data_IF_214715111530
#
_entry.id   IF_214715111530
#
_cell.length_a   1.000
_cell.length_b   1.000
_cell.length_c   1.000
_cell.angle_alpha   90.00
_cell.angle_beta   90.00
_cell.angle_gamma   90.00
#
_symmetry.space_group_name_H-M   'P 1'
#
loop_
_entity.id
_entity.type
_entity.pdbx_description
1 polymer ?
#
# COMPACT_ATOMS: atom_id res chain seq x y z
N UNK A 1 40.25 20.50 70.03
CA UNK A 1 39.48 21.29 68.88
C UNK A 1 39.94 20.40 67.43
N UNK A 2 39.81 19.55 67.15
CA UNK A 2 40.31 18.82 65.94
C UNK A 2 38.77 18.36 65.44
N UNK A 3 38.57 18.57 64.46
CA UNK A 3 36.90 18.73 63.16
C UNK A 3 37.51 17.32 62.46
N UNK A 4 36.70 16.39 62.53
CA UNK A 4 36.53 15.06 61.24
C UNK A 4 36.30 16.03 59.82
N UNK A 5 37.77 15.47 59.40
CA UNK A 5 37.67 15.53 57.90
C UNK A 5 37.42 14.23 57.09
N UNK A 6 36.12 13.50 57.40
CA UNK A 6 35.75 12.41 56.81
C UNK A 6 34.71 12.71 55.46
N UNK A 7 35.48 11.90 54.62
CA UNK A 7 34.25 11.82 53.35
C UNK A 7 33.40 12.88 52.69
N UNK A 8 33.80 13.83 52.17
CA UNK A 8 33.66 14.67 50.98
C UNK A 8 33.59 13.82 49.39
N UNK A 9 34.84 12.68 49.34
CA UNK A 9 34.66 12.10 47.90
C UNK A 9 34.10 11.26 47.88
N UNK A 10 33.32 10.41 49.15
CA UNK A 10 32.94 9.17 49.09
C UNK A 10 30.77 9.36 48.45
N UNK A 11 31.21 10.46 49.04
CA UNK A 11 29.55 11.06 48.66
C UNK A 11 29.74 11.57 47.32
N UNK A 12 30.56 11.91 46.69
CA UNK A 12 30.66 12.53 45.25
C UNK A 12 30.78 10.93 43.97
N UNK A 13 31.19 10.23 44.41
CA UNK A 13 31.13 8.52 43.52
C UNK A 13 29.63 7.83 43.62
N UNK A 14 28.66 8.29 44.72
CA UNK A 14 27.56 7.73 45.50
C UNK A 14 26.58 8.53 44.18
N UNK A 15 26.87 9.85 44.03
CA UNK A 15 25.95 10.58 43.40
C UNK A 15 26.38 10.89 41.44
N UNK A 16 27.28 10.19 41.79
CA UNK A 16 28.13 10.39 39.94
C UNK A 16 27.62 8.85 39.10
N UNK A 17 27.67 7.70 40.25
CA UNK A 17 26.99 6.09 39.82
C UNK A 17 25.47 6.57 39.64
N UNK A 18 24.75 7.31 40.78
CA UNK A 18 23.17 7.37 40.31
C UNK A 18 23.07 8.45 38.91
N UNK A 19 23.26 9.62 38.28
CA UNK A 19 23.59 9.97 36.90
C UNK A 19 23.73 8.85 36.33
N UNK A 20 25.49 8.34 36.33
CA UNK A 20 25.26 7.45 35.15
C UNK A 20 24.17 6.72 34.71
N UNK A 21 23.52 5.88 35.58
CA UNK A 21 22.40 4.86 35.92
C UNK A 21 21.10 5.78 35.33
N UNK A 22 20.59 6.72 35.43
CA UNK A 22 19.71 7.57 34.78
C UNK A 22 20.05 7.46 33.21
N UNK A 23 21.20 8.28 33.29
CA UNK A 23 21.49 8.40 31.83
C UNK A 23 21.56 6.75 30.93
N UNK A 24 22.00 6.02 31.72
CA UNK A 24 21.69 4.42 30.85
C UNK A 24 20.57 3.98 30.73
N UNK A 25 19.40 4.24 31.53
CA UNK A 25 18.18 3.79 31.46
C UNK A 25 17.34 4.90 30.25
N UNK A 26 17.59 6.13 30.64
CA UNK A 26 17.05 6.85 29.22
C UNK A 26 17.81 6.38 28.05
N UNK A 27 19.05 6.18 28.04
CA UNK A 27 19.17 5.64 26.72
C UNK A 27 18.86 4.27 26.28
N UNK A 28 18.87 3.07 26.87
CA UNK A 28 18.05 1.92 26.69
C UNK A 28 16.52 2.39 26.63
N UNK A 29 15.57 2.91 27.20
CA UNK A 29 14.81 3.18 27.27
C UNK A 29 14.04 4.06 25.36
N UNK A 30 14.98 4.83 25.29
CA UNK A 30 15.34 5.49 23.61
C UNK A 30 15.35 4.54 22.82
N UNK A 31 16.28 3.35 22.95
CA UNK A 31 16.60 2.67 22.09
C UNK A 31 15.67 1.88 21.55
N UNK A 32 14.73 0.83 22.17
CA UNK A 32 13.44 0.19 22.08
C UNK A 32 12.91 0.79 20.71
N UNK A 33 12.44 1.94 20.97
CA UNK A 33 11.68 2.39 19.64
C UNK A 33 12.19 2.25 18.33
N UNK A 34 13.46 3.09 18.45
CA UNK A 34 14.83 2.98 17.42
C UNK A 34 14.77 1.20 16.92
N UNK A 35 15.30 0.24 17.51
CA UNK A 35 15.43 -0.66 17.03
C UNK A 35 14.03 -1.15 16.55
N UNK A 36 12.97 -1.18 17.04
CA UNK A 36 11.58 -1.59 16.48
C UNK A 36 11.54 -1.21 15.24
N UNK A 37 11.34 -0.31 15.39
CA UNK A 37 11.02 0.85 13.83
C UNK A 37 12.68 0.85 12.80
N UNK A 38 13.92 0.26 13.17
CA UNK A 38 15.20 -0.19 12.29
C UNK A 38 14.19 -1.48 11.68
N UNK A 39 13.96 -2.60 12.48
CA UNK A 39 13.24 -3.78 12.16
C UNK A 39 12.35 -3.94 11.58
N UNK A 40 11.12 -3.14 11.57
CA UNK A 40 9.93 -2.82 11.24
C UNK A 40 10.14 -2.21 9.75
N UNK A 41 11.07 -1.37 9.37
CA UNK A 41 11.96 -0.64 7.82
C UNK A 41 12.26 -2.07 6.73
N UNK A 42 13.41 -2.82 7.75
CA UNK A 42 13.77 -3.81 6.85
C UNK A 42 12.74 -5.23 6.80
N UNK A 43 11.60 -5.10 7.43
CA UNK A 43 11.03 -6.52 7.35
C UNK A 43 9.70 -5.98 6.22
N UNK A 44 9.52 -4.74 6.09
CA UNK A 44 8.77 -4.09 5.21
C UNK A 44 8.83 -3.40 3.88
N UNK A 45 9.41 -1.86 3.93
CA UNK A 45 9.11 -1.37 2.72
C UNK A 45 10.63 -1.99 1.67
N UNK A 46 11.54 -2.01 2.39
CA UNK A 46 13.11 -2.35 1.83
C UNK A 46 12.92 -3.73 1.31
N UNK A 47 12.40 -4.84 2.11
CA UNK A 47 11.95 -6.45 1.52
C UNK A 47 13.76 -6.65 1.07
N UNK A 48 14.89 -6.63 2.01
CA UNK A 48 15.74 -7.11 1.12
C UNK A 48 15.57 -8.59 1.72
N UNK A 49 14.49 -9.09 1.52
CA UNK A 49 14.38 -10.63 1.64
C UNK A 49 14.61 -11.38 3.20
N UNK A 50 13.94 -12.59 3.58
CA UNK A 50 13.88 -13.21 5.32
C UNK A 50 15.09 -14.02 5.36
N UNK A 51 16.46 -13.98 4.35
CA UNK A 51 17.59 -14.75 4.40
C UNK A 51 19.09 -13.39 4.42
N UNK A 52 18.72 -12.38 4.75
CA UNK A 52 19.48 -11.34 4.76
C UNK A 52 20.54 -11.37 5.92
N UNK A 53 21.46 -11.32 5.80
CA UNK A 53 22.36 -11.48 6.63
C UNK A 53 22.41 -10.01 7.86
N UNK A 54 22.08 -8.49 6.95
CA UNK A 54 21.59 -7.43 7.97
C UNK A 54 20.27 -7.97 8.90
N UNK A 55 19.26 -8.43 8.52
CA UNK A 55 18.04 -9.00 9.27
C UNK A 55 18.61 -9.84 10.63
N UNK A 56 19.24 -10.84 10.07
CA UNK A 56 19.77 -11.33 11.41
C UNK A 56 20.41 -11.02 12.11
N UNK A 57 21.25 -10.05 12.06
CA UNK A 57 22.48 -9.08 12.95
C UNK A 57 21.26 -7.93 13.41
N UNK A 58 20.24 -7.89 12.64
CA UNK A 58 19.38 -6.84 13.83
C UNK A 58 18.33 -7.46 14.69
N UNK A 59 18.14 -8.81 14.33
CA UNK A 59 17.14 -10.03 15.23
C UNK A 59 18.11 -10.36 16.28
N UNK A 60 19.37 -10.01 16.27
CA UNK A 60 20.44 -10.99 17.05
C UNK A 60 20.58 -9.60 18.25
N UNK A 61 20.98 -8.51 18.04
CA UNK A 61 20.69 -6.91 18.40
C UNK A 61 19.31 -6.85 19.33
N UNK A 62 18.21 -7.15 18.51
CA UNK A 62 17.08 -7.07 19.64
C UNK A 62 16.99 -8.50 20.25
N UNK A 63 17.52 -9.37 20.28
CA UNK A 63 17.11 -10.75 21.36
C UNK A 63 18.53 -10.13 22.45
N UNK A 64 19.92 -9.30 22.35
CA UNK A 64 20.73 -9.09 23.10
C UNK A 64 20.15 -8.03 23.86
N UNK A 65 19.37 -7.14 23.71
CA UNK A 65 18.67 -6.16 23.97
C UNK A 65 17.86 -6.33 25.44
N UNK A 66 16.92 -7.48 24.37
CA UNK A 66 15.58 -7.87 25.27
C UNK A 66 16.14 -8.73 26.24
N UNK A 67 17.16 -9.42 26.23
CA UNK A 67 17.83 -10.22 27.16
C UNK A 67 18.40 -9.08 28.72
N UNK A 68 19.36 -7.78 27.99
CA UNK A 68 19.59 -6.88 28.73
C UNK A 68 18.53 -6.17 29.45
N UNK A 69 17.74 -5.91 28.76
CA UNK A 69 16.37 -5.21 29.24
C UNK A 69 15.89 -6.19 30.87
N UNK A 70 15.47 -7.44 30.10
CA UNK A 70 14.80 -8.15 31.06
C UNK A 70 15.86 -8.72 32.34
N UNK A 71 17.40 -8.71 32.47
CA UNK A 71 17.74 -8.82 33.56
C UNK A 71 18.15 -7.25 33.86
N UNK A 72 18.33 -6.54 33.67
CA UNK A 72 17.68 -5.31 34.47
C UNK A 72 17.16 -5.10 35.08
N UNK A 73 15.27 -5.23 34.70
CA UNK A 73 14.40 -5.78 35.34
C UNK A 73 14.05 -6.22 36.32
N UNK A 74 14.68 -7.83 35.88
CA UNK A 74 15.27 -8.71 37.17
C UNK A 74 15.81 -8.31 38.40
N UNK A 75 16.59 -7.60 37.83
CA UNK A 75 17.46 -7.41 39.01
C UNK A 75 17.10 -5.95 40.24
N UNK A 76 16.52 -5.11 39.35
CA UNK A 76 15.24 -4.19 40.34
C UNK A 76 14.16 -5.36 40.78
N UNK A 77 13.68 -5.56 40.18
CA UNK A 77 12.70 -6.46 41.35
C UNK A 77 13.56 -7.14 42.13
N UNK A 78 14.10 -7.97 41.69
CA UNK A 78 15.00 -9.09 42.82
C UNK A 78 15.54 -7.71 43.95
N UNK A 79 16.13 -6.75 43.83
CA UNK A 79 16.91 -5.52 44.94
C UNK A 79 15.32 -5.29 45.96
N UNK A 80 13.83 -4.96 44.87
CA UNK A 80 12.97 -4.23 45.66
C UNK A 80 12.22 -5.51 46.65
N UNK A 81 12.39 -6.84 45.87
CA UNK A 81 11.87 -7.76 46.68
C UNK A 81 13.07 -7.73 48.57
N UNK A 82 14.46 -7.96 48.04
CA UNK A 82 15.09 -7.70 49.08
C UNK A 82 15.49 -6.75 49.98
N UNK A 83 15.47 -5.78 50.04
CA UNK A 83 14.82 -4.95 50.66
C UNK A 83 13.69 -4.95 51.87
N UNK A 84 12.69 -5.39 51.59
CA UNK A 84 11.61 -5.62 51.78
C UNK A 84 11.53 -6.46 52.28
N UNK A 85 12.57 -7.83 52.73
CA UNK A 85 12.68 -8.62 53.81
C UNK A 85 13.41 -8.50 55.12
N UNK A 86 14.01 -7.28 54.63
CA UNK A 86 14.48 -6.69 56.24
C UNK A 86 13.34 -5.52 57.10
N UNK A 87 12.89 -6.76 58.09
CA UNK A 87 11.90 -6.39 58.82
C UNK A 87 12.01 -4.87 59.73
N UNK A 88 10.75 -3.84 59.37
CA UNK A 88 10.33 -3.33 60.06
C UNK A 88 8.45 -2.95 60.41
N UNK A 89 8.02 -2.95 61.63
CA UNK A 89 6.92 -3.31 62.03
C UNK A 89 5.76 -2.18 61.34
N UNK A 90 6.39 -1.29 60.61
CA UNK A 90 5.67 -0.42 59.70
C UNK A 90 5.47 -1.00 58.43
N UNK A 91 6.13 -1.55 57.61
CA UNK A 91 6.82 -2.49 56.51
C UNK A 91 5.31 -3.26 56.33
N UNK A 92 4.77 -4.37 57.06
CA UNK A 92 3.28 -4.83 56.81
C UNK A 92 2.47 -4.47 56.41
N UNK A 93 1.82 -3.45 56.34
CA UNK A 93 0.69 -2.31 56.40
C UNK A 93 1.25 -2.05 55.34
N UNK A 94 1.93 -1.49 54.75
CA UNK A 94 2.30 -0.75 52.97
C UNK A 94 2.66 -1.93 52.16
N UNK A 95 2.55 -3.28 52.19
CA UNK A 95 2.90 -4.59 51.63
C UNK A 95 1.71 -4.63 51.55
N UNK A 96 0.28 -5.07 52.36
CA UNK A 96 -0.96 -5.63 52.09
C UNK A 96 -1.63 -4.42 51.28
N UNK A 97 -1.46 -3.40 51.96
CA UNK A 97 -2.25 -1.68 50.89
C UNK A 97 -1.38 -1.94 49.53
N UNK A 98 -0.51 -2.23 49.54
CA UNK A 98 0.98 -2.28 48.29
C UNK A 98 0.11 -3.19 47.16
N UNK A 99 -0.15 -4.32 47.91
CA UNK A 99 -0.49 -5.80 47.29
C UNK A 99 -1.78 -5.57 46.69
N UNK A 100 -2.98 -5.41 47.39
CA UNK A 100 -3.94 -4.96 47.05
C UNK A 100 -4.18 -3.79 46.02
N UNK A 101 -3.76 -3.00 46.11
CA UNK A 101 -3.57 -1.75 44.91
C UNK A 101 -3.27 -2.29 43.87
N UNK A 102 -2.25 -3.20 43.91
CA UNK A 102 -1.46 -3.81 42.34
C UNK A 102 -1.93 -4.67 41.96
N UNK A 103 -3.00 -5.67 43.03
CA UNK A 103 -4.39 -6.77 42.06
C UNK A 103 -5.61 -6.35 41.48
N UNK A 104 -5.88 -4.99 42.49
CA UNK A 104 -6.58 -4.07 41.48
C UNK A 104 -6.78 -3.16 40.73
N UNK A 105 -5.24 -2.55 40.58
CA UNK A 105 -4.74 -2.10 38.87
C UNK A 105 -4.66 -3.25 38.11
N UNK A 106 -3.62 -4.29 38.52
CA UNK A 106 -3.12 -5.26 37.17
C UNK A 106 -4.62 -6.13 36.59
N UNK A 107 -5.39 -6.39 37.37
CA UNK A 107 -6.01 -7.48 36.86
C UNK A 107 -7.39 -6.39 35.94
N UNK A 108 -7.62 -5.36 35.92
CA UNK A 108 -8.40 -5.32 34.67
C UNK A 108 -7.15 -5.17 33.64
N UNK A 109 -6.08 -4.79 33.72
CA UNK A 109 -4.92 -4.18 32.98
C UNK A 109 -4.38 -5.39 32.04
N UNK A 110 -4.43 -6.26 32.95
CA UNK A 110 -4.08 -7.87 32.27
C UNK A 110 -5.68 -8.28 31.27
N UNK A 111 -6.75 -8.19 31.35
CA UNK A 111 -7.68 -8.83 30.74
C UNK A 111 -8.25 -7.50 29.84
N UNK A 112 -8.22 -6.49 29.82
CA UNK A 112 -8.16 -5.50 28.73
C UNK A 112 -6.93 -5.63 27.94
N UNK A 113 -5.61 -6.17 28.24
CA UNK A 113 -5.03 -6.72 27.06
C UNK A 113 -4.86 -7.81 26.79
N UNK A 114 -5.20 -9.26 27.69
CA UNK A 114 -5.56 -10.25 26.93
C UNK A 114 -7.07 -10.06 25.68
N UNK A 115 -7.67 -9.14 25.98
CA UNK A 115 -8.87 -8.65 24.76
C UNK A 115 -8.35 -8.23 23.58
N UNK A 116 -7.68 -7.07 24.11
CA UNK A 116 -7.38 -6.35 23.11
C UNK A 116 -6.40 -7.54 22.23
N UNK A 117 -5.90 -8.02 22.60
CA UNK A 117 -4.55 -9.19 21.66
C UNK A 117 -5.89 -10.29 20.97
N UNK A 118 -6.67 -10.65 21.46
CA UNK A 118 -7.44 -12.34 21.03
C UNK A 118 -8.34 -11.03 19.98
N UNK A 119 -9.08 -9.71 19.97
CA UNK A 119 -9.92 -9.10 19.21
C UNK A 119 -8.98 -8.72 17.94
N UNK A 120 -7.75 -7.87 18.60
CA UNK A 120 -6.97 -7.81 16.95
C UNK A 120 -6.68 -9.20 16.50
N UNK A 121 -6.33 -10.16 17.34
CA UNK A 121 -6.07 -11.11 15.87
C UNK A 121 -7.25 -11.92 15.21
N UNK A 122 -8.85 -11.76 16.26
CA UNK A 122 -9.69 -12.54 15.38
C UNK A 122 -9.99 -11.73 14.45
N UNK A 123 -9.69 -9.77 14.39
CA UNK A 123 -10.14 -8.73 13.41
C UNK A 123 -9.14 -9.14 12.43
N UNK A 124 -7.99 -9.21 12.65
CA UNK A 124 -6.85 -9.53 11.40
C UNK A 124 -7.35 -11.30 10.56
N UNK A 125 -7.64 -11.72 11.12
CA UNK A 125 -7.78 -13.04 10.30
C UNK A 125 -9.16 -12.58 9.82
N UNK A 126 -10.13 -12.11 10.32
CA UNK A 126 -11.90 -12.20 9.66
C UNK A 126 -11.38 -11.23 8.42
N UNK A 127 -10.94 -9.81 8.27
CA UNK A 127 -10.59 -9.01 7.18
C UNK A 127 -10.01 -9.57 6.09
N UNK A 128 -8.82 -10.50 6.75
CA UNK A 128 -7.80 -11.12 5.54
C UNK A 128 -8.09 -12.73 5.28
N UNK A 129 -9.70 -12.95 5.54
CA UNK A 129 -9.92 -14.25 5.65
C UNK A 129 -9.73 -14.88 3.84
N UNK A 130 -9.82 -16.20 3.39
CA UNK A 130 -9.80 -16.65 2.10
C UNK A 130 -11.30 -15.98 1.60
N UNK A 131 -11.94 -16.35 2.68
CA UNK A 131 -13.52 -14.94 1.90
C UNK A 131 -13.19 -13.89 1.10
N UNK A 132 -12.86 -13.28 1.31
CA UNK A 132 -12.44 -11.60 1.32
C UNK A 132 -11.04 -11.77 0.63
N UNK A 133 -10.54 -12.67 0.31
CA UNK A 133 -9.09 -12.70 -0.96
C UNK A 133 -10.06 -13.00 -2.26
N UNK A 134 -11.19 -14.00 -1.70
CA UNK A 134 -12.12 -14.77 -2.57
C UNK A 134 -12.48 -13.73 -3.55
N UNK A 135 -13.39 -12.90 -2.92
CA UNK A 135 -14.63 -11.55 -3.26
C UNK A 135 -13.42 -10.64 -3.91
N UNK A 136 -12.37 -10.33 -4.02
CA UNK A 136 -11.77 -9.51 -4.32
C UNK A 136 -11.14 -10.26 -5.84
N UNK A 137 -10.90 -11.67 -5.60
CA UNK A 137 -10.15 -12.32 -7.09
C UNK A 137 -11.81 -12.50 -7.91
N UNK A 138 -12.56 -12.41 -7.55
CA UNK A 138 -13.94 -12.87 -8.36
C UNK A 138 -14.30 -11.43 -9.07
N UNK A 139 -14.27 -10.46 -7.98
CA UNK A 139 -13.87 -8.79 -8.27
C UNK A 139 -13.60 -8.70 -9.99
N UNK A 140 -11.65 -8.33 -9.21
CA UNK A 140 -10.71 -8.76 -10.00
C UNK A 140 -11.67 -9.67 -11.52
N UNK A 141 -11.85 -11.06 -11.93
CA UNK A 141 -12.09 -11.72 -12.53
C UNK A 141 -13.06 -10.92 -13.45
N UNK A 142 -14.65 -10.61 -12.85
CA UNK A 142 -15.11 -9.52 -13.49
C UNK A 142 -15.26 -8.66 -14.13
N UNK A 143 -14.21 -7.66 -13.82
CA UNK A 143 -13.64 -6.43 -14.40
C UNK A 143 -12.63 -6.77 -15.00
N UNK A 144 -11.87 -8.04 -15.38
CA UNK A 144 -11.15 -8.68 -16.52
C UNK A 144 -12.08 -8.50 -17.57
N UNK A 145 -12.82 -9.89 -17.47
CA UNK A 145 -14.00 -10.06 -18.45
C UNK A 145 -14.76 -8.95 -18.97
N UNK A 146 -15.25 -7.96 -18.07
CA UNK A 146 -15.82 -7.01 -18.19
C UNK A 146 -14.97 -5.91 -19.24
N UNK A 147 -13.38 -5.66 -19.23
CA UNK A 147 -12.46 -5.07 -20.09
C UNK A 147 -12.11 -5.98 -21.34
N UNK A 148 -12.32 -7.10 -21.39
CA UNK A 148 -12.36 -8.56 -22.17
C UNK A 148 -13.28 -7.81 -23.17
N UNK A 149 -14.77 -8.28 -22.63
CA UNK A 149 -15.67 -7.87 -23.52
C UNK A 149 -15.92 -6.55 -24.11
N UNK A 150 -15.88 -5.18 -23.45
CA UNK A 150 -15.14 -4.02 -23.92
C UNK A 150 -14.26 -4.03 -25.64
N UNK A 151 -13.08 -4.20 -25.56
CA UNK A 151 -12.48 -4.43 -25.87
C UNK A 151 -13.22 -5.23 -27.48
N UNK A 152 -13.46 -6.37 -26.91
CA UNK A 152 -14.15 -7.18 -28.27
C UNK A 152 -15.03 -6.65 -29.37
N UNK A 153 -15.88 -6.19 -28.04
CA UNK A 153 -17.29 -5.35 -28.88
C UNK A 153 -16.78 -4.04 -29.91
N UNK A 154 -15.87 -2.96 -29.13
CA UNK A 154 -15.32 -2.09 -30.13
C UNK A 154 -14.04 -2.82 -30.76
N UNK A 155 -13.66 -3.74 -31.02
CA UNK A 155 -12.96 -4.43 -32.31
C UNK A 155 -14.10 -4.85 -33.48
N UNK A 156 -15.45 -5.49 -32.97
CA UNK A 156 -16.39 -5.60 -33.58
C UNK A 156 -17.16 -4.80 -34.49
N UNK A 157 -17.29 -3.25 -33.30
CA UNK A 157 -17.83 -2.19 -34.35
C UNK A 157 -16.87 -1.41 -35.00
N UNK A 158 -15.65 -1.57 -34.89
CA UNK A 158 -14.81 -0.55 -36.03
C UNK A 158 -14.38 -1.64 -37.08
N UNK A 159 -14.84 -2.83 -36.95
CA UNK A 159 -14.99 -3.63 -38.36
C UNK A 159 -16.06 -4.04 -39.00
N UNK A 160 -16.60 -3.62 -38.68
CA UNK A 160 -18.47 -3.39 -39.36
C UNK A 160 -18.05 -2.10 -39.72
N UNK A 161 -17.99 -0.88 -39.07
CA UNK A 161 -18.18 0.55 -39.25
C UNK A 161 -16.61 0.75 -40.98
N UNK A 162 -15.32 -0.06 -40.48
CA UNK A 162 -14.78 -0.17 -41.69
C UNK A 162 -15.06 -0.51 -42.75
N UNK A 163 -15.47 -1.72 -43.03
CA UNK A 163 -16.20 -2.64 -43.74
C UNK A 163 -17.46 -2.18 -44.69
N UNK A 164 -18.16 -1.27 -43.81
CA UNK A 164 -19.23 -0.35 -44.36
C UNK A 164 -18.51 1.10 -44.93
N UNK A 165 -18.04 1.88 -44.51
CA UNK A 165 -17.29 2.96 -45.17
C UNK A 165 -16.49 2.52 -46.26
N UNK A 166 -16.05 1.37 -46.38
CA UNK A 166 -14.87 0.49 -47.83
C UNK A 166 -15.94 0.20 -48.91
N UNK A 167 -17.19 -0.41 -48.47
CA UNK A 167 -18.41 -0.75 -49.54
C UNK A 167 -18.87 0.15 -50.28
N UNK A 168 -19.44 1.11 -49.43
CA UNK A 168 -19.37 2.56 -50.08
C UNK A 168 -18.67 3.29 -50.54
N UNK A 169 -17.13 3.27 -50.07
CA UNK A 169 -16.76 3.31 -51.48
C UNK A 169 -16.33 3.40 -52.82
N UNK A 170 -16.36 2.17 -52.82
CA UNK A 170 -16.22 1.19 -53.77
C UNK A 170 -17.35 1.73 -55.13
N UNK A 171 -18.76 2.20 -54.66
CA UNK A 171 -20.21 2.50 -55.12
C UNK A 171 -20.27 3.75 -55.42
N UNK A 172 -19.61 4.67 -54.04
CA UNK A 172 -20.03 6.02 -54.43
C UNK A 172 -19.23 6.86 -55.36
N UNK A 173 -19.46 7.58 -55.59
CA UNK A 173 -18.16 8.52 -56.66
C UNK A 173 -17.96 9.55 -55.34
N UNK A 174 -16.73 9.93 -55.13
CA UNK A 174 -15.36 9.87 -54.32
C UNK A 174 -15.41 11.79 -54.23
N UNK A 175 -16.62 11.43 -53.56
CA UNK A 175 -16.95 13.11 -52.72
C UNK A 175 -17.16 12.66 -51.40
N UNK A 176 -16.14 13.47 -50.83
CA UNK A 176 -15.75 13.76 -49.63
C UNK A 176 -17.12 14.48 -48.19
N UNK A 177 -18.22 14.73 -48.59
CA UNK A 177 -18.90 15.70 -48.07
C UNK A 177 -19.89 13.97 -47.99
N UNK A 178 -19.94 13.20 -49.19
CA UNK A 178 -20.91 12.04 -48.60
C UNK A 178 -20.23 11.37 -47.91
N UNK A 179 -19.25 10.88 -47.70
CA UNK A 179 -18.31 9.59 -47.40
C UNK A 179 -18.62 10.52 -45.53
N UNK A 180 -18.22 11.63 -45.59
CA UNK A 180 -18.42 12.22 -44.04
C UNK A 180 -20.09 11.74 -43.12
N UNK A 181 -21.09 12.38 -44.17
CA UNK A 181 -22.45 11.50 -44.14
C UNK A 181 -22.54 10.43 -43.84
N UNK A 182 -21.65 9.43 -44.55
CA UNK A 182 -21.96 8.33 -44.16
C UNK A 182 -20.75 8.24 -43.09
N UNK A 183 -20.22 8.29 -42.53
CA UNK A 183 -18.94 7.95 -41.56
C UNK A 183 -20.16 8.25 -39.79
N UNK A 184 -20.90 9.36 -40.20
CA UNK A 184 -21.76 10.40 -38.94
C UNK A 184 -23.05 8.79 -38.61
N UNK A 185 -23.86 8.26 -40.04
CA UNK A 185 -24.64 7.96 -39.75
C UNK A 185 -24.10 6.83 -39.09
N UNK A 186 -22.96 5.95 -39.76
CA UNK A 186 -22.50 4.79 -39.47
C UNK A 186 -22.30 4.85 -37.81
N UNK A 187 -21.47 5.65 -37.78
CA UNK A 187 -21.04 5.92 -36.12
C UNK A 187 -21.99 5.93 -35.09
N UNK A 188 -23.40 6.52 -35.44
CA UNK A 188 -24.97 6.25 -34.73
C UNK A 188 -25.54 5.01 -34.08
N UNK A 189 -25.02 4.11 -35.64
CA UNK A 189 -25.72 3.16 -35.83
C UNK A 189 -25.12 2.17 -34.85
N UNK A 190 -23.87 2.19 -34.62
CA UNK A 190 -23.64 1.46 -33.46
C UNK A 190 -24.22 1.25 -32.09
N UNK A 191 -24.69 -0.13 -31.80
CA UNK A 191 -25.32 -0.50 -30.58
C UNK A 191 -25.02 -0.21 -29.85
N UNK A 192 -23.22 -0.29 -29.25
CA UNK A 192 -23.07 0.15 -28.17
C UNK A 192 -22.40 1.88 -27.98
N UNK A 193 -22.89 2.12 -28.89
CA UNK A 193 -22.33 3.71 -29.49
C UNK A 193 -21.12 4.39 -29.03
N UNK A 194 -20.88 4.92 -30.30
CA UNK A 194 -19.45 5.35 -30.55
C UNK A 194 -19.22 6.58 -30.24
N UNK A 195 -18.80 7.26 -29.08
CA UNK A 195 -18.95 8.74 -29.07
C UNK A 195 -18.23 9.35 -30.17
N UNK A 196 -17.23 9.09 -30.86
CA UNK A 196 -16.33 9.61 -31.80
C UNK A 196 -15.97 8.70 -32.93
N UNK A 197 -15.51 9.16 -33.69
CA UNK A 197 -14.58 8.73 -35.65
C UNK A 197 -14.56 9.62 -36.31
N UNK A 198 -12.73 8.93 -36.08
CA UNK A 198 -12.33 9.79 -37.66
C UNK A 198 -11.09 9.16 -38.61
N UNK A 199 -11.57 9.85 -39.29
CA UNK A 199 -10.32 9.43 -40.67
C UNK A 199 -9.54 9.96 -40.71
N UNK A 200 -8.11 9.19 -40.60
CA UNK A 200 -6.98 10.14 -40.49
C UNK A 200 -6.10 9.33 -41.83
N UNK A 201 -4.94 10.50 -42.00
CA UNK A 201 -4.26 9.52 -43.42
C UNK A 201 -2.99 8.33 -42.71
N UNK A 202 -1.84 8.21 -43.69
CA UNK A 202 -0.91 7.14 -43.35
C UNK A 202 0.19 8.50 -42.69
N UNK A 203 0.11 9.65 -42.08
CA UNK A 203 0.97 9.82 -41.05
C UNK A 203 0.01 10.76 -40.08
N UNK A 204 -1.16 10.32 -39.84
CA UNK A 204 -1.74 11.17 -38.74
C UNK A 204 -2.67 11.87 -39.07
N UNK A 205 -2.48 12.66 -40.06
CA UNK A 205 -3.25 13.86 -39.90
C UNK A 205 -4.98 13.83 -40.64
N UNK A 206 -5.48 14.90 -39.88
CA UNK A 206 -7.07 14.34 -39.85
C UNK A 206 -7.56 14.89 -41.45
N UNK A 207 -7.89 13.62 -41.86
CA UNK A 207 -8.82 14.06 -43.27
C UNK A 207 -10.52 14.22 -42.54
N UNK A 208 -11.04 13.60 -42.25
CA UNK A 208 -12.64 13.32 -41.76
C UNK A 208 -12.75 13.18 -40.22
N UNK A 209 -14.19 13.50 -40.10
CA UNK A 209 -14.80 13.54 -39.22
C UNK A 209 -16.03 13.20 -38.74
N UNK A 210 -16.74 12.29 -37.88
CA UNK A 210 -17.84 12.17 -37.58
C UNK A 210 -18.71 12.69 -36.86
N UNK A 211 -20.02 12.35 -36.48
CA UNK A 211 -21.17 13.28 -35.95
C UNK A 211 -20.04 13.65 -34.36
N UNK A 212 -20.27 14.42 -33.68
CA UNK A 212 -19.78 15.36 -32.58
C UNK A 212 -18.46 14.71 -32.22
N UNK A 213 -17.68 14.58 -33.19
CA UNK A 213 -15.70 14.00 -33.22
C UNK A 213 -15.23 15.97 -33.35
N UNK A 214 -14.89 16.51 -32.18
CA UNK A 214 -14.46 17.36 -32.68
C UNK A 214 -12.62 17.64 -32.61
N UNK A 215 -12.11 18.44 -33.39
CA UNK A 215 -10.46 18.70 -33.36
C UNK A 215 -10.20 18.75 -31.88
N UNK A 216 -11.00 19.07 -31.34
CA UNK A 216 -10.00 19.25 -29.71
C UNK A 216 -9.91 17.99 -29.02
N UNK A 217 -10.49 16.77 -28.99
CA UNK A 217 -11.15 16.08 -28.84
C UNK A 217 -10.14 14.72 -29.30
N UNK A 218 -9.46 15.16 -30.78
CA UNK A 218 -8.57 14.66 -31.60
C UNK A 218 -7.10 14.40 -30.97
N UNK A 219 -6.46 13.16 -30.70
CA UNK A 219 -5.67 12.87 -30.09
C UNK A 219 -4.63 11.53 -31.23
N UNK A 220 -3.59 12.23 -31.96
CA UNK A 220 -3.02 11.80 -33.05
C UNK A 220 -2.28 10.46 -32.40
N UNK A 221 -2.60 9.46 -33.00
CA UNK A 221 -1.89 8.22 -32.93
C UNK A 221 -0.40 7.99 -33.28
N UNK A 222 0.19 7.28 -32.51
CA UNK A 222 1.85 7.29 -32.93
C UNK A 222 2.23 6.71 -34.08
N UNK A 223 2.88 6.83 -35.30
CA UNK A 223 3.64 6.12 -36.51
C UNK A 223 3.46 4.69 -36.19
N UNK A 224 4.07 4.26 -35.01
CA UNK A 224 4.15 2.47 -34.80
C UNK A 224 2.37 2.20 -34.68
N UNK A 225 1.43 2.80 -33.80
CA UNK A 225 0.29 2.44 -33.77
C UNK A 225 -0.59 2.28 -34.83
N UNK A 226 -0.39 3.63 -36.12
CA UNK A 226 -0.79 3.25 -37.70
C UNK A 226 0.20 2.16 -38.69
N UNK A 227 1.32 1.89 -38.33
CA UNK A 227 2.12 0.76 -39.30
C UNK A 227 1.41 -0.48 -38.26
N UNK A 228 1.01 -0.38 -37.28
CA UNK A 228 0.43 -1.40 -36.57
C UNK A 228 -1.00 -2.05 -37.19
N UNK A 229 -1.74 -0.94 -37.66
CA UNK A 229 -3.17 -0.55 -38.08
C UNK A 229 -3.64 -1.40 -39.49
N UNK A 230 -2.67 -1.11 -40.21
CA UNK A 230 -2.05 -1.74 -41.38
C UNK A 230 -2.57 -2.90 -41.26
N UNK A 231 -1.89 -4.15 -40.24
CA UNK A 231 -1.56 -5.52 -40.20
C UNK A 231 -3.57 -5.69 -39.55
N UNK A 232 -3.70 -5.11 -38.49
CA UNK A 232 -4.66 -5.68 -37.72
C UNK A 232 -5.12 -4.58 -36.85
N UNK A 233 -6.74 -4.38 -36.15
CA UNK A 233 -7.63 -3.57 -35.25
C UNK A 233 -6.50 -3.52 -34.00
N UNK A 234 -6.04 -1.74 -33.84
CA UNK A 234 -5.06 -1.86 -32.89
C UNK A 234 -6.17 -1.24 -31.45
N UNK A 235 -5.86 -1.69 -30.61
CA UNK A 235 -6.70 -0.78 -29.59
C UNK A 235 -5.66 -0.18 -28.69
N UNK A 236 -6.34 0.98 -28.53
CA UNK A 236 -5.30 2.13 -27.50
C UNK A 236 -6.26 2.54 -26.69
N UNK A 237 -5.74 1.47 -25.13
CA UNK A 237 -6.64 2.46 -23.69
C UNK A 237 -5.81 3.39 -23.64
N UNK A 238 -6.80 4.63 -22.71
CA UNK A 238 -6.69 5.90 -22.19
C UNK A 238 -7.51 6.02 -21.34
N UNK A 239 -6.25 5.37 -19.81
CA UNK A 239 -6.45 5.14 -18.50
C UNK A 239 -7.56 6.57 -17.77
N UNK A 240 -6.09 7.93 -18.53
CA UNK A 240 -6.90 9.27 -17.30
C UNK A 240 -7.99 9.48 -17.76
N UNK A 241 -8.28 9.24 -18.79
CA UNK A 241 -9.97 10.11 -19.33
C UNK A 241 -10.51 8.46 -19.60
N UNK A 242 -10.96 7.53 -18.71
CA UNK A 242 -11.13 6.14 -18.83
C UNK A 242 -12.19 5.66 -20.58
N UNK A 243 -11.32 5.77 -21.25
CA UNK A 243 -11.90 5.62 -22.51
C UNK A 243 -10.82 4.48 -23.51
N UNK A 244 -11.63 3.89 -24.41
CA UNK A 244 -11.06 3.17 -25.27
C UNK A 244 -11.23 3.15 -26.66
N UNK A 245 -10.12 3.37 -27.56
CA UNK A 245 -9.87 3.75 -28.47
C UNK A 245 -9.76 2.76 -29.78
N UNK A 246 -10.03 2.64 -30.76
CA UNK A 246 -9.52 1.65 -32.02
C UNK A 246 -9.03 2.31 -33.15
N UNK A 247 -7.86 1.67 -33.63
CA UNK A 247 -7.29 2.26 -34.68
C UNK A 247 -7.19 0.63 -35.72
N UNK A 248 -7.95 1.17 -36.89
CA UNK A 248 -8.19 -0.15 -37.94
C UNK A 248 -7.91 0.76 -39.78
N UNK A 249 -6.79 0.30 -39.97
CA UNK A 249 -6.78 0.69 -41.61
C UNK A 249 -8.28 0.49 -41.98
N UNK A 250 -8.89 1.35 -43.28
CA UNK A 250 -9.67 1.08 -44.72
C UNK A 250 -9.00 1.19 -45.98
N UNK A 251 -9.42 0.16 -46.50
CA UNK A 251 -8.85 -0.34 -47.99
C UNK A 251 -9.63 0.35 -48.78
N UNK A 252 -8.89 1.15 -49.96
CA UNK A 252 -9.58 1.20 -51.08
C UNK A 252 -9.41 3.18 -50.83
#
# INVERSE_FOLDING_TARGET
MAVSRMNLSRLSRLRFQRRIATYVNIGLICLAPVLALVTYLILGPIDQGRESNLLRVILLCDLLYLLALTALVMQRVMQIVALRRQKSAGSQLHLRLTGVFSAMSLLPTATVAVFAVLSINMGFEAWFSDRVQGVIADSLEAAQAYEQEQVRGLKEDIAALASDLETYRRTAINDPQLLRQRLSDAQENVQRGLKEAFIIDDTGDLILRGNRSYLFDYEEPSSELIQTAIREIVIIPDIPNNELRALTYLNG
#
